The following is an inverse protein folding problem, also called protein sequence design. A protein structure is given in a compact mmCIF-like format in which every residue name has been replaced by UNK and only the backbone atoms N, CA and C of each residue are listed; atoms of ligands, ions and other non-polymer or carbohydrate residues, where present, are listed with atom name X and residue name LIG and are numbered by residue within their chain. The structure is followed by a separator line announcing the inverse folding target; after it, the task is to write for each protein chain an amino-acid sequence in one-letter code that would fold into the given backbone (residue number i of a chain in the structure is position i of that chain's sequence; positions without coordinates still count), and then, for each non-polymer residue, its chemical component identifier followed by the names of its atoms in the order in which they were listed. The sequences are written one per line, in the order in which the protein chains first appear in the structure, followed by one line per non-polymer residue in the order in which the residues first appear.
data_IF_746286235797
#
_entry.id   IF_746286235797
#
_cell.length_a   1.000
_cell.length_b   1.000
_cell.length_c   1.000
_cell.angle_alpha   90.00
_cell.angle_beta   90.00
_cell.angle_gamma   90.00
#
_symmetry.space_group_name_H-M   'P 1'
#
loop_
_entity.id
_entity.type
_entity.pdbx_description
1 polymer ?
#
# COMPACT_ATOMS: atom_id res chain seq x y z
N UNK A 1 -13.45 -37.41 -31.94
CA UNK A 1 -12.74 -36.13 -31.65
C UNK A 1 -13.71 -35.46 -31.17
N UNK A 2 -13.03 -35.12 -30.10
CA UNK A 2 -13.63 -34.15 -29.53
C UNK A 2 -13.22 -32.59 -29.92
N UNK A 3 -14.79 -31.59 -30.54
CA UNK A 3 -14.78 -30.76 -30.89
C UNK A 3 -14.35 -30.04 -29.60
N UNK A 4 -13.79 -29.20 -29.38
CA UNK A 4 -12.72 -28.02 -28.86
C UNK A 4 -13.89 -27.54 -29.27
N UNK A 5 -15.52 -26.80 -28.39
CA UNK A 5 -16.13 -25.80 -28.53
C UNK A 5 -14.98 -24.53 -27.99
N UNK A 6 -14.85 -23.94 -29.39
CA UNK A 6 -14.93 -22.34 -29.00
C UNK A 6 -15.83 -21.54 -29.16
N UNK A 7 -16.18 -21.80 -27.58
CA UNK A 7 -16.79 -20.93 -26.80
C UNK A 7 -15.88 -19.50 -27.07
N UNK A 8 -16.13 -18.68 -27.33
CA UNK A 8 -15.72 -17.02 -27.37
C UNK A 8 -15.79 -16.20 -26.42
N UNK A 9 -14.85 -16.79 -25.24
CA UNK A 9 -14.77 -16.60 -24.23
C UNK A 9 -14.84 -14.69 -23.78
N UNK A 10 -14.22 -14.55 -24.74
CA UNK A 10 -14.61 -12.46 -24.86
C UNK A 10 -15.80 -12.15 -25.09
N UNK A 11 -16.69 -12.96 -25.72
CA UNK A 11 -18.35 -12.69 -24.59
C UNK A 11 -19.10 -13.28 -24.47
N UNK A 12 -18.87 -14.10 -23.51
CA UNK A 12 -19.01 -14.61 -22.07
C UNK A 12 -18.57 -13.43 -21.37
N UNK A 13 -17.44 -13.02 -20.68
CA UNK A 13 -16.93 -11.75 -20.49
C UNK A 13 -17.74 -10.69 -20.56
N UNK A 14 -18.05 -10.11 -21.10
CA UNK A 14 -18.99 -8.93 -21.69
C UNK A 14 -20.57 -9.34 -21.08
N UNK A 15 -21.04 -10.49 -20.77
CA UNK A 15 -21.94 -10.66 -19.60
C UNK A 15 -22.06 -10.61 -18.07
N UNK A 16 -20.72 -10.61 -17.79
CA UNK A 16 -20.35 -10.21 -16.52
C UNK A 16 -20.91 -8.65 -16.16
N UNK A 17 -21.23 -8.53 -14.81
CA UNK A 17 -21.57 -7.14 -14.49
C UNK A 17 -21.02 -7.25 -13.06
N UNK A 18 -21.29 -5.99 -12.43
CA UNK A 18 -20.71 -5.18 -11.21
C UNK A 18 -21.97 -5.90 -10.41
N UNK A 19 -21.86 -6.75 -9.32
CA UNK A 19 -22.61 -7.30 -8.26
C UNK A 19 -22.94 -8.42 -8.70
N UNK A 20 -21.97 -9.37 -9.32
CA UNK A 20 -21.96 -10.98 -9.44
C UNK A 20 -21.50 -11.21 -8.11
N UNK A 21 -22.13 -12.47 -7.83
CA UNK A 21 -21.19 -12.54 -6.95
C UNK A 21 -20.04 -14.19 -7.85
N UNK A 22 -19.17 -14.55 -6.70
CA UNK A 22 -17.84 -15.48 -7.27
C UNK A 22 -18.55 -16.69 -7.88
N UNK A 23 -19.88 -17.24 -7.64
CA UNK A 23 -19.79 -18.37 -8.22
C UNK A 23 -20.67 -18.13 -9.46
N UNK A 24 -21.56 -17.00 -9.60
CA UNK A 24 -22.12 -16.92 -10.90
C UNK A 24 -20.97 -16.28 -11.94
N UNK A 25 -19.66 -15.73 -11.50
CA UNK A 25 -19.14 -15.45 -12.27
C UNK A 25 -17.95 -16.59 -12.74
N UNK A 26 -17.83 -17.73 -11.99
CA UNK A 26 -17.25 -18.85 -12.15
C UNK A 26 -17.97 -19.91 -13.33
N UNK A 27 -19.70 -20.18 -13.38
CA UNK A 27 -20.36 -20.32 -13.99
C UNK A 27 -20.04 -19.77 -15.31
N UNK A 28 -20.28 -18.93 -15.34
CA UNK A 28 -19.94 -17.90 -17.25
C UNK A 28 -18.76 -18.05 -17.34
N UNK A 29 -17.21 -17.85 -16.61
CA UNK A 29 -16.20 -17.67 -17.42
C UNK A 29 -15.12 -18.88 -17.11
N UNK A 30 -16.24 -19.58 -16.23
CA UNK A 30 -14.64 -20.58 -15.20
C UNK A 30 -13.45 -20.22 -14.12
N UNK A 31 -12.70 -21.28 -13.96
CA UNK A 31 -11.59 -20.68 -13.08
C UNK A 31 -10.94 -19.89 -13.81
N UNK A 32 -10.46 -18.94 -13.25
CA UNK A 32 -10.01 -17.49 -13.89
C UNK A 32 -8.12 -18.13 -13.47
N UNK A 33 -7.13 -17.48 -14.69
CA UNK A 33 -5.76 -18.17 -14.73
C UNK A 33 -5.29 -17.16 -13.67
N UNK A 34 -5.29 -16.63 -13.14
CA UNK A 34 -4.87 -15.89 -12.14
C UNK A 34 -5.72 -15.47 -10.94
N UNK A 35 -5.14 -15.27 -9.77
CA UNK A 35 -6.17 -15.02 -8.50
C UNK A 35 -5.29 -14.35 -7.55
N UNK A 36 -5.53 -13.23 -6.80
CA UNK A 36 -4.82 -12.69 -6.02
C UNK A 36 -5.75 -11.72 -5.26
N UNK A 37 -5.20 -11.96 -3.62
CA UNK A 37 -6.13 -10.95 -2.83
C UNK A 37 -5.10 -9.87 -2.68
N UNK A 38 -5.68 -8.43 -2.54
CA UNK A 38 -4.65 -7.72 -1.60
C UNK A 38 -6.10 -6.45 -1.58
N UNK A 39 -5.36 -6.00 -0.64
CA UNK A 39 -6.22 -4.68 0.27
C UNK A 39 -7.71 -5.63 0.86
N UNK A 40 -8.05 -6.87 1.04
CA UNK A 40 -9.37 -7.26 1.54
C UNK A 40 -10.00 -7.68 0.27
N UNK A 41 -9.15 -7.41 -1.08
CA UNK A 41 -10.33 -7.54 -2.78
C UNK A 41 -9.76 -8.83 -3.17
N UNK A 42 -10.14 -10.07 -3.46
CA UNK A 42 -10.12 -10.67 -4.43
C UNK A 42 -10.30 -10.50 -6.26
N UNK A 43 -9.03 -9.99 -6.19
CA UNK A 43 -8.69 -10.00 -7.93
C UNK A 43 -8.27 -11.18 -8.82
N UNK A 44 -9.20 -11.31 -9.62
CA UNK A 44 -9.29 -12.25 -10.39
C UNK A 44 -8.98 -12.33 -12.39
N UNK A 45 -8.11 -12.66 -12.70
CA UNK A 45 -7.65 -11.74 -13.99
C UNK A 45 -7.89 -13.64 -15.19
N UNK A 46 -8.46 -12.82 -16.16
CA UNK A 46 -9.24 -13.57 -17.34
C UNK A 46 -7.55 -12.82 -18.28
N UNK A 47 -7.06 -14.08 -19.03
CA UNK A 47 -6.42 -14.10 -20.20
C UNK A 47 -6.83 -14.75 -21.62
N UNK A 48 -7.28 -13.48 -22.94
CA UNK A 48 -7.30 -13.75 -23.74
C UNK A 48 -6.91 -13.86 -25.27
N UNK A 49 -6.63 -14.53 -25.80
CA UNK A 49 -5.85 -14.77 -27.09
C UNK A 49 -7.10 -13.86 -28.52
N UNK A 50 -7.07 -13.25 -29.09
CA UNK A 50 -7.77 -13.03 -30.39
C UNK A 50 -6.55 -12.18 -31.35
N UNK A 51 -6.48 -12.96 -32.66
CA UNK A 51 -5.54 -13.12 -33.87
C UNK A 51 -4.02 -12.62 -33.32
N UNK A 52 -3.34 -13.32 -32.49
CA UNK A 52 -2.49 -13.57 -31.62
C UNK A 52 -2.22 -12.33 -31.05
N UNK A 53 -3.25 -11.26 -30.66
CA UNK A 53 -3.19 -10.43 -29.50
C UNK A 53 -3.64 -10.81 -28.13
N UNK A 54 -2.64 -10.53 -27.23
CA UNK A 54 -3.03 -11.10 -25.95
C UNK A 54 -3.76 -9.92 -25.56
N UNK A 55 -5.06 -10.13 -24.51
CA UNK A 55 -6.34 -9.09 -23.82
C UNK A 55 -5.93 -10.04 -22.76
N UNK A 56 -6.07 -8.59 -21.38
CA UNK A 56 -6.37 -9.10 -20.31
C UNK A 56 -7.43 -8.29 -19.61
N UNK A 57 -7.99 -9.04 -18.98
CA UNK A 57 -9.02 -8.54 -18.22
C UNK A 57 -8.96 -8.84 -16.74
N UNK A 58 -9.77 -8.16 -15.92
CA UNK A 58 -9.93 -8.86 -14.49
C UNK A 58 -11.24 -8.42 -14.09
N UNK A 59 -11.39 -9.06 -12.57
CA UNK A 59 -12.64 -9.14 -12.34
C UNK A 59 -12.38 -8.14 -10.57
N UNK A 60 -12.88 -7.85 -9.85
CA UNK A 60 -12.65 -7.78 -8.44
C UNK A 60 -13.71 -7.88 -7.47
N UNK A 61 -13.58 -8.85 -6.64
CA UNK A 61 -14.91 -9.56 -5.78
C UNK A 61 -13.98 -8.31 -4.49
N UNK A 62 -15.36 -8.36 -3.31
CA UNK A 62 -15.29 -7.28 -2.23
C UNK A 62 -16.43 -8.12 -1.42
N UNK A 63 -16.13 -8.73 -0.31
CA UNK A 63 -17.36 -9.34 0.25
C UNK A 63 -18.41 -10.61 -0.13
N UNK A 64 -17.68 -11.21 -1.40
CA UNK A 64 -18.22 -11.90 -2.37
C UNK A 64 -18.76 -11.78 -3.45
N UNK A 65 -19.05 -9.99 -4.07
CA UNK A 65 -19.51 -9.78 -4.76
C UNK A 65 -18.21 -8.95 -5.70
N UNK A 66 -18.71 -9.01 -7.04
CA UNK A 66 -18.12 -8.51 -7.93
C UNK A 66 -18.29 -6.73 -7.68
N UNK A 67 -16.90 -6.11 -7.16
CA UNK A 67 -17.03 -4.79 -7.28
C UNK A 67 -16.88 -3.90 -8.63
N UNK A 68 -15.44 -5.01 -9.43
CA UNK A 68 -15.05 -4.35 -10.47
C UNK A 68 -15.00 -5.12 -11.92
N UNK A 69 -15.35 -5.01 -13.40
CA UNK A 69 -15.49 -5.87 -14.09
C UNK A 69 -14.73 -5.05 -15.11
N UNK A 70 -13.54 -5.37 -15.84
CA UNK A 70 -13.17 -4.59 -17.11
C UNK A 70 -11.72 -5.13 -17.48
N UNK A 71 -11.13 -3.89 -17.68
CA UNK A 71 -9.37 -4.25 -17.90
C UNK A 71 -8.92 -4.27 -17.03
N UNK A 72 -7.47 -4.59 -17.11
CA UNK A 72 -6.46 -4.98 -15.98
C UNK A 72 -6.09 -3.43 -15.48
N UNK A 73 -6.15 -3.58 -14.08
CA UNK A 73 -5.71 -2.47 -13.31
C UNK A 73 -4.57 -2.60 -13.30
N UNK A 74 -3.66 -1.17 -14.10
CA UNK A 74 -2.33 -1.09 -13.70
C UNK A 74 -1.99 0.10 -13.24
N UNK A 75 -1.09 0.34 -12.36
CA UNK A 75 -1.08 1.31 -11.74
C UNK A 75 -0.46 2.16 -12.52
N UNK A 76 -0.48 3.65 -11.97
CA UNK A 76 -0.30 4.98 -13.14
C UNK A 76 1.66 5.18 -12.69
N UNK A 77 1.83 4.68 -11.58
CA UNK A 77 3.59 5.11 -11.49
C UNK A 77 4.12 3.86 -12.07
N UNK A 78 5.50 3.51 -12.65
CA UNK A 78 5.64 2.28 -12.74
C UNK A 78 6.35 1.66 -11.06
N UNK A 79 7.13 0.50 -11.09
CA UNK A 79 7.93 0.19 -10.22
C UNK A 79 8.66 0.94 -10.15
N UNK A 80 9.67 1.62 -10.73
CA UNK A 80 11.04 2.57 -11.16
C UNK A 80 10.81 3.96 -10.61
N UNK A 81 9.51 4.56 -11.03
CA UNK A 81 9.02 5.63 -10.22
C UNK A 81 8.41 5.88 -8.43
N UNK A 82 8.47 4.50 -8.22
CA UNK A 82 8.35 4.20 -7.08
C UNK A 82 9.47 4.35 -6.34
N UNK A 83 10.52 3.20 -6.74
CA UNK A 83 12.03 3.42 -6.03
C UNK A 83 12.42 4.46 -5.80
N UNK A 84 12.40 5.52 -7.32
CA UNK A 84 13.23 7.19 -7.13
C UNK A 84 12.55 7.39 -6.12
N UNK A 85 11.77 7.43 -6.04
CA UNK A 85 10.70 8.67 -5.11
C UNK A 85 11.31 7.44 -3.21
N UNK A 86 10.78 6.38 -3.31
CA UNK A 86 11.62 6.23 -1.96
C UNK A 86 12.80 6.37 -1.38
N UNK A 87 13.93 5.83 -2.55
CA UNK A 87 15.05 6.54 -2.76
C UNK A 87 15.87 7.65 -1.71
N UNK A 88 14.65 8.91 -2.55
CA UNK A 88 15.21 10.48 -2.12
C UNK A 88 13.96 10.30 -0.82
N UNK A 89 12.68 9.91 -0.34
CA UNK A 89 12.90 9.96 1.07
C UNK A 89 13.67 9.06 2.00
N UNK A 90 14.01 7.80 1.55
CA UNK A 90 14.78 7.45 2.79
C UNK A 90 16.53 8.00 2.74
N UNK A 91 16.86 8.69 1.79
CA UNK A 91 18.08 10.12 1.60
C UNK A 91 17.72 11.29 2.72
N UNK A 92 16.75 11.88 2.25
CA UNK A 92 16.44 12.90 3.55
C UNK A 92 15.84 12.21 5.16
N UNK A 93 15.29 11.23 4.98
CA UNK A 93 15.33 10.44 6.39
C UNK A 93 17.02 10.43 7.01
N UNK A 94 17.43 9.59 6.71
CA UNK A 94 19.01 9.15 6.78
C UNK A 94 19.87 10.57 6.89
N UNK A 95 19.48 11.81 6.17
CA UNK A 95 19.71 13.23 6.39
C UNK A 95 19.64 13.71 7.45
N UNK A 96 18.19 13.45 8.10
CA UNK A 96 17.71 14.19 9.14
C UNK A 96 18.30 13.74 10.42
N UNK A 97 18.70 12.00 10.32
CA UNK A 97 18.93 11.41 11.48
C UNK A 97 20.27 11.50 11.66
N UNK A 98 21.36 11.40 10.97
CA UNK A 98 22.77 12.05 11.22
C UNK A 98 22.96 13.35 11.67
N UNK A 99 21.94 14.21 11.04
CA UNK A 99 21.63 15.91 11.67
C UNK A 99 21.41 15.75 13.16
N UNK A 100 19.98 14.97 13.54
CA UNK A 100 19.73 14.72 15.16
C UNK A 100 21.06 14.28 15.91
N UNK A 101 21.50 13.20 15.22
CA UNK A 101 22.75 12.47 16.21
C UNK A 101 23.81 13.62 16.37
N UNK A 102 24.39 14.45 15.36
CA UNK A 102 25.17 15.45 16.01
C UNK A 102 24.94 16.65 16.56
N UNK A 103 23.66 16.29 16.55
CA UNK A 103 23.21 18.00 17.33
C UNK A 103 22.84 17.72 18.82
N UNK A 104 22.45 16.75 18.97
CA UNK A 104 22.00 15.49 20.03
C UNK A 104 22.90 15.88 21.23
N UNK A 105 24.59 15.47 21.42
CA UNK A 105 25.23 15.71 21.95
C UNK A 105 25.67 17.34 22.70
N UNK A 106 25.35 18.22 21.31
CA UNK A 106 25.70 19.68 22.06
C UNK A 106 24.53 20.11 22.48
N UNK A 107 23.59 19.43 22.29
CA UNK A 107 21.98 19.94 23.02
C UNK A 107 22.04 19.51 24.85
N UNK A 108 22.69 18.80 24.90
CA UNK A 108 23.12 18.25 26.45
C UNK A 108 24.16 19.25 26.93
N UNK A 109 25.43 19.48 26.36
CA UNK A 109 26.29 20.12 27.02
C UNK A 109 26.22 21.31 27.01
N UNK A 110 25.19 22.40 25.76
CA UNK A 110 24.38 23.53 25.95
C UNK A 110 23.48 23.53 27.03
N UNK A 111 22.43 22.72 27.41
CA UNK A 111 21.72 22.89 28.67
C UNK A 111 22.68 22.99 29.82
N UNK A 112 23.71 21.65 30.03
CA UNK A 112 24.49 22.17 31.30
C UNK A 112 24.67 23.55 31.54
N UNK A 113 25.84 24.16 30.39
CA UNK A 113 26.08 25.61 30.65
C UNK A 113 25.48 26.22 30.78
N UNK A 114 24.07 26.45 30.17
CA UNK A 114 22.90 27.33 30.89
C UNK A 114 22.50 26.85 32.09
N UNK A 115 22.25 25.84 32.82
CA UNK A 115 22.09 25.59 34.08
C UNK A 115 23.13 26.14 34.97
N UNK A 116 24.35 25.94 34.69
CA UNK A 116 25.86 26.08 35.37
C UNK A 116 26.15 27.49 35.64
N UNK A 117 25.22 28.08 34.32
CA UNK A 117 25.36 30.04 34.27
C UNK A 117 24.30 30.49 35.24
N UNK A 118 23.45 29.81 35.02
CA UNK A 118 21.80 30.12 35.82
C UNK A 118 22.07 30.14 37.39
N UNK A 119 23.16 30.66 37.91
CA UNK A 119 22.92 30.19 39.84
C UNK A 119 21.62 31.26 40.62
N UNK A 120 20.46 30.11 39.62
CA UNK A 120 19.20 30.84 40.65
C UNK A 120 18.94 30.00 41.68
N UNK A 121 20.01 30.65 42.62
CA UNK A 121 19.55 30.81 44.39
C UNK A 121 18.24 29.86 44.58
N UNK A 122 18.51 28.77 44.95
CA UNK A 122 17.64 27.57 45.52
C UNK A 122 16.78 28.10 46.95
N UNK A 123 15.38 28.96 46.59
CA UNK A 123 15.06 28.87 48.01
C UNK A 123 14.82 27.73 48.77
N UNK A 124 15.30 28.16 50.18
CA UNK A 124 15.72 27.10 51.56
C UNK A 124 14.49 27.63 52.49
N UNK A 125 12.97 26.82 52.65
CA UNK A 125 11.92 27.38 53.52
C UNK A 125 13.02 27.17 54.24
N UNK A 126 13.14 28.55 55.35
CA UNK A 126 13.64 28.14 56.67
C UNK A 126 12.17 28.09 57.41
N UNK A 127 12.18 26.33 58.21
CA UNK A 127 10.61 26.11 58.79
C UNK A 127 11.48 26.96 60.51
N UNK A 128 10.42 27.61 60.93
CA UNK A 128 10.36 27.70 62.14
C UNK A 128 9.69 27.06 63.07
N UNK A 129 10.13 25.87 64.19
CA UNK A 129 9.22 25.17 64.82
C UNK A 129 8.44 25.92 66.18
N UNK A 130 7.15 25.33 66.05
CA UNK A 130 6.39 25.75 66.72
C UNK A 130 6.86 25.24 67.98
N UNK A 131 6.25 25.97 69.38
CA UNK A 131 6.07 25.76 70.80
C UNK A 131 5.42 25.13 71.42
#
# INVERSE_FOLDING_TARGET
MLSACQTNMLKEYNKLHIGMEKDDVLEVMGSPQRTQRFHGKDRWSYIFYQDRIRYEKEVQFFEGNAVYVGEKWEPEVTAAQVDAKNEASNKAIEEESVRKYQENPQAYSNYEKEVRGADKVRYVPTFKPVQ
#
